data_IF_280839488139
#
_entry.id   IF_280839488139
#
_cell.length_a   1.000
_cell.length_b   1.000
_cell.length_c   1.000
_cell.angle_alpha   90.00
_cell.angle_beta   90.00
_cell.angle_gamma   90.00
#
_symmetry.space_group_name_H-M   'P 1'
#
loop_
_entity.id
_entity.type
_entity.pdbx_description
1 polymer ?
#
# COMPACT_ATOMS: atom_id res chain seq x y z
N UNK A 1 7.61 -20.16 0.67
CA UNK A 1 8.27 -19.38 -0.25
C UNK A 1 8.48 -17.73 -0.01
N UNK A 2 9.90 -17.47 0.30
CA UNK A 2 9.73 -16.22 0.45
C UNK A 2 9.22 -14.80 -0.37
N UNK A 3 8.54 -14.02 0.95
CA UNK A 3 7.65 -12.98 -0.22
C UNK A 3 8.13 -11.76 0.58
N UNK A 4 7.77 -10.44 -0.37
CA UNK A 4 7.68 -9.01 0.07
C UNK A 4 6.42 -8.52 0.00
N UNK A 5 6.16 -7.93 1.41
CA UNK A 5 4.92 -7.27 1.19
C UNK A 5 4.72 -5.22 1.27
N UNK A 6 4.18 -4.88 0.37
CA UNK A 6 4.09 -3.64 0.51
C UNK A 6 2.11 -3.23 0.96
N UNK A 7 2.45 -1.92 1.94
CA UNK A 7 0.88 -1.63 1.79
C UNK A 7 1.04 0.08 1.56
N UNK A 8 -0.32 0.84 1.34
CA UNK A 8 -0.80 1.72 1.46
C UNK A 8 -1.62 1.34 2.07
N UNK A 9 -1.53 2.58 3.15
CA UNK A 9 -2.49 2.17 4.89
C UNK A 9 -3.36 3.71 4.60
N UNK A 10 -4.44 4.01 5.00
CA UNK A 10 -5.19 4.75 4.97
C UNK A 10 -6.13 4.31 6.04
N UNK A 11 -7.19 5.39 6.80
CA UNK A 11 -7.85 4.94 7.39
C UNK A 11 -8.98 4.21 7.30
N UNK A 12 -9.54 4.32 5.93
CA UNK A 12 -10.55 3.67 5.37
C UNK A 12 -10.19 2.18 4.36
N UNK A 13 -9.49 2.10 4.01
CA UNK A 13 -8.76 1.30 3.00
C UNK A 13 -7.26 0.75 3.45
N UNK A 14 -6.43 -0.26 2.88
CA UNK A 14 -5.45 -0.64 2.88
C UNK A 14 -5.57 -1.93 1.71
N UNK A 15 -4.28 -0.70 0.89
CA UNK A 15 -4.04 -1.87 -0.10
C UNK A 15 -2.49 -2.43 -0.17
N UNK A 16 -2.79 -3.69 -0.37
CA UNK A 16 -1.61 -5.20 0.37
C UNK A 16 -1.28 -5.39 -1.49
N UNK A 17 0.11 -5.65 -1.76
CA UNK A 17 0.58 -6.34 -2.69
C UNK A 17 1.88 -7.43 -2.05
N UNK A 18 1.78 -8.90 -2.74
CA UNK A 18 2.50 -9.58 -2.31
C UNK A 18 3.47 -9.97 -3.37
N UNK A 19 4.85 -9.68 -3.61
CA UNK A 19 5.46 -9.94 -4.14
C UNK A 19 6.47 -10.98 -3.99
N UNK A 20 6.93 -11.95 -5.07
CA UNK A 20 8.07 -12.89 -4.83
C UNK A 20 9.43 -11.98 -4.68
N UNK A 21 10.85 -12.99 -4.45
CA UNK A 21 12.17 -12.44 -4.62
C UNK A 21 12.58 -11.80 -5.92
N UNK A 22 11.77 -12.48 -7.01
CA UNK A 22 12.22 -12.32 -8.13
C UNK A 22 11.20 -11.39 -8.77
N UNK A 23 10.17 -10.36 -7.63
CA UNK A 23 9.68 -9.51 -8.05
C UNK A 23 8.19 -9.84 -9.15
N UNK A 24 7.89 -10.86 -8.96
CA UNK A 24 6.94 -11.55 -9.35
C UNK A 24 5.70 -10.81 -8.54
N UNK A 25 4.62 -10.54 -8.82
CA UNK A 25 3.75 -10.04 -8.15
C UNK A 25 2.86 -11.69 -7.85
N UNK A 26 2.29 -11.82 -6.75
CA UNK A 26 2.04 -12.81 -6.24
C UNK A 26 0.38 -12.93 -5.88
N UNK A 27 -0.23 -11.81 -5.26
CA UNK A 27 -1.54 -11.92 -4.51
C UNK A 27 -1.73 -10.24 -4.86
N UNK A 28 -2.76 -9.59 -4.38
CA UNK A 28 -3.12 -8.31 -4.47
C UNK A 28 -4.47 -8.29 -3.43
N UNK A 29 -4.50 -7.10 -2.82
CA UNK A 29 -5.72 -7.42 -1.56
C UNK A 29 -6.13 -5.83 -1.70
N UNK A 30 -7.55 -5.24 -1.66
CA UNK A 30 -8.02 -4.06 -0.64
C UNK A 30 -8.68 -4.70 0.17
N UNK A 31 -8.13 -4.03 1.67
CA UNK A 31 -8.79 -4.41 2.90
C UNK A 31 -9.66 -3.14 2.77
N UNK A 32 -10.87 -3.00 3.18
CA UNK A 32 -11.94 -2.33 3.20
C UNK A 32 -12.04 -2.11 4.85
N UNK A 33 -11.93 -1.13 5.37
CA UNK A 33 -11.94 -0.96 6.89
C UNK A 33 -13.56 -0.17 7.21
N UNK A 34 -13.98 -0.76 8.31
CA UNK A 34 -15.28 -0.62 8.91
C UNK A 34 -15.01 0.99 9.55
N UNK A 35 -16.05 2.00 8.72
CA UNK A 35 -15.79 3.77 9.25
C UNK A 35 -16.45 4.19 10.55
N UNK A 36 -17.10 3.45 11.34
CA UNK A 36 -17.54 3.41 12.76
C UNK A 36 -16.78 2.63 13.51
N UNK A 37 -15.76 2.35 13.46
CA UNK A 37 -14.86 1.34 14.01
C UNK A 37 -13.48 2.21 14.83
N UNK A 38 -13.33 2.13 15.50
CA UNK A 38 -11.87 2.52 16.37
C UNK A 38 -10.60 2.06 15.96
N UNK A 39 -9.68 2.90 15.88
CA UNK A 39 -8.80 2.03 15.00
C UNK A 39 -7.63 0.87 15.59
N UNK A 40 -7.94 0.76 16.84
CA UNK A 40 -7.65 -0.44 17.34
C UNK A 40 -8.33 -1.98 16.48
N UNK A 41 -9.39 -1.76 16.19
CA UNK A 41 -10.26 -2.66 15.48
C UNK A 41 -10.44 -2.58 14.06
N UNK A 42 -9.90 -1.25 13.56
CA UNK A 42 -8.88 -1.59 12.07
C UNK A 42 -7.85 -1.85 11.73
N UNK A 43 -7.10 -1.92 12.94
CA UNK A 43 -6.10 -2.59 13.03
C UNK A 43 -5.95 -4.68 12.75
N UNK A 44 -6.95 -4.59 13.34
CA UNK A 44 -7.47 -6.14 13.38
C UNK A 44 -7.93 -6.62 12.42
N UNK A 45 -8.87 -5.91 11.97
CA UNK A 45 -9.54 -5.99 10.28
C UNK A 45 -7.86 -6.17 9.32
N UNK A 46 -7.00 -5.51 9.54
CA UNK A 46 -6.22 -4.94 8.51
C UNK A 46 -5.36 -6.71 8.68
N UNK A 47 -4.96 -7.06 10.09
CA UNK A 47 -4.58 -8.49 10.41
C UNK A 47 -5.30 -9.71 9.93
N UNK A 48 -6.49 -9.75 9.88
CA UNK A 48 -7.64 -10.56 9.43
C UNK A 48 -7.76 -11.15 7.98
N UNK A 49 -7.67 -9.22 7.27
CA UNK A 49 -7.36 -9.25 6.30
C UNK A 49 -6.04 -10.29 5.19
N UNK A 50 -4.80 -10.07 6.21
CA UNK A 50 -3.26 -10.24 5.59
C UNK A 50 -2.95 -11.62 5.85
N UNK A 51 -3.45 -11.93 7.27
CA UNK A 51 -2.75 -13.66 7.78
C UNK A 51 -3.28 -14.75 6.41
N UNK A 52 -4.35 -14.89 5.80
CA UNK A 52 -5.33 -15.27 4.54
C UNK A 52 -4.15 -15.96 3.66
N UNK A 53 -3.57 -14.80 3.39
CA UNK A 53 -2.34 -14.16 2.17
C UNK A 53 -1.57 -14.98 2.60
N UNK A 54 -0.70 -15.34 3.70
CA UNK A 54 0.28 -15.75 4.06
C UNK A 54 -0.01 -17.37 4.20
N UNK A 55 -0.27 -18.14 3.63
CA UNK A 55 -0.23 -19.45 3.97
C UNK A 55 0.78 -19.82 3.52
N UNK A 56 1.84 -20.89 4.15
CA UNK A 56 3.10 -20.95 3.64
C UNK A 56 4.14 -20.19 2.78
N UNK A 57 3.79 -19.16 3.03
CA UNK A 57 5.02 -17.69 2.85
C UNK A 57 5.97 -17.58 3.96
N UNK A 58 7.07 -17.12 3.65
CA UNK A 58 7.94 -16.57 5.17
C UNK A 58 7.79 -15.12 4.47
N UNK A 59 7.77 -13.91 5.43
CA UNK A 59 7.99 -12.38 5.24
C UNK A 59 9.22 -12.34 5.09
N UNK A 60 9.90 -12.07 4.43
CA UNK A 60 11.25 -11.36 4.86
C UNK A 60 11.28 -10.13 4.72
N UNK A 61 10.73 -8.85 4.72
CA UNK A 61 10.67 -7.56 4.65
C UNK A 61 9.33 -7.13 4.18
N UNK A 62 8.48 -6.38 5.25
CA UNK A 62 7.26 -5.38 4.91
C UNK A 62 7.99 -3.94 4.59
N UNK A 63 7.49 -3.29 3.34
CA UNK A 63 7.15 -1.68 3.39
C UNK A 63 6.04 -1.15 3.56
N UNK A 64 5.70 -0.17 3.91
CA UNK A 64 4.27 0.93 4.34
C UNK A 64 4.90 2.19 3.75
N UNK A 65 4.11 2.02 2.99
CA UNK A 65 3.79 4.24 2.58
C UNK A 65 4.04 4.71 3.72
N UNK A 66 4.99 6.16 3.70
CA UNK A 66 4.65 7.07 4.50
C UNK A 66 3.69 7.91 5.28
N UNK A 67 3.17 8.26 6.16
CA UNK A 67 2.00 8.96 6.15
C UNK A 67 2.34 10.57 5.71
N UNK A 68 1.42 10.68 5.58
CA UNK A 68 1.01 12.72 5.32
C UNK A 68 1.42 13.08 6.01
N UNK A 69 2.44 14.26 6.04
CA UNK A 69 3.71 15.08 7.25
C UNK A 69 3.16 15.88 7.41
N UNK A 70 2.33 17.00 6.39
CA UNK A 70 2.45 17.77 5.93
C UNK A 70 0.81 19.00 6.16
N UNK A 71 0.79 19.43 7.84
CA UNK A 71 0.13 20.37 7.65
C UNK A 71 -0.61 21.46 6.67
N UNK A 72 -0.17 20.71 5.35
CA UNK A 72 -0.61 21.77 4.35
C UNK A 72 -2.08 22.81 4.55
N UNK A 73 -2.30 23.74 4.65
CA UNK A 73 -3.32 25.18 5.00
C UNK A 73 -4.09 24.93 3.64
N UNK A 74 -6.25 24.08 3.90
CA UNK A 74 -6.74 23.59 3.24
C UNK A 74 -6.34 22.31 2.23
N UNK A 75 -5.36 21.26 2.58
CA UNK A 75 -5.48 20.16 2.22
C UNK A 75 -5.88 18.84 3.18
N UNK A 76 -5.95 18.93 4.47
CA UNK A 76 -6.71 17.73 5.41
C UNK A 76 -6.92 18.54 6.77
N UNK A 77 -7.74 18.42 7.61
CA UNK A 77 -7.52 18.79 8.99
C UNK A 77 -6.63 18.36 9.68
N UNK A 78 -6.27 19.31 10.40
CA UNK A 78 -4.93 18.68 11.49
C UNK A 78 -5.50 17.04 12.67
N UNK A 79 -6.62 16.84 12.59
CA UNK A 79 -7.27 15.48 13.11
C UNK A 79 -7.01 14.48 12.26
N UNK A 80 -7.49 14.96 10.92
CA UNK A 80 -7.29 13.60 9.62
C UNK A 80 -6.01 13.50 9.69
N UNK A 81 -4.73 14.25 10.26
CA UNK A 81 -3.08 13.77 9.49
C UNK A 81 -2.80 12.89 10.22
N UNK A 82 -3.22 13.86 12.09
CA UNK A 82 -3.17 13.22 13.55
C UNK A 82 -3.65 11.83 13.32
N UNK A 83 -4.86 11.35 13.33
CA UNK A 83 -5.90 10.03 12.64
C UNK A 83 -4.65 9.04 11.94
N UNK A 84 -4.49 9.37 10.60
CA UNK A 84 -3.64 8.87 9.92
C UNK A 84 -2.62 8.32 10.17
N UNK A 85 -1.61 9.48 11.28
CA UNK A 85 -0.54 8.66 11.52
C UNK A 85 -0.57 8.24 12.67
N UNK A 86 -1.03 8.04 13.67
CA UNK A 86 -1.46 7.13 14.70
C UNK A 86 -2.27 5.93 14.10
N UNK A 87 -2.78 5.70 13.45
CA UNK A 87 -3.53 4.54 12.57
C UNK A 87 -2.42 3.95 12.10
N UNK A 88 -1.46 4.48 11.15
CA UNK A 88 -0.37 3.74 10.19
C UNK A 88 1.04 3.52 11.51
N UNK A 89 1.41 3.63 11.98
CA UNK A 89 2.01 3.30 13.39
C UNK A 89 1.66 1.76 14.22
N UNK A 90 0.18 2.39 14.30
CA UNK A 90 -0.48 1.10 15.29
C UNK A 90 -0.50 0.29 14.32
N UNK A 91 -0.37 -0.22 12.81
CA UNK A 91 -0.45 -0.64 11.43
C UNK A 91 0.96 -1.46 11.62
N UNK A 92 1.84 -0.32 11.95
CA UNK A 92 3.16 -0.82 11.77
C UNK A 92 3.85 -2.00 12.82
N UNK A 93 3.48 -1.44 13.88
CA UNK A 93 3.55 -2.36 15.29
C UNK A 93 3.00 -3.19 15.35
N UNK A 94 1.46 -3.61 14.74
CA UNK A 94 0.96 -4.76 14.69
C UNK A 94 1.63 -5.81 13.54
N UNK A 95 1.83 -5.36 13.19
CA UNK A 95 2.84 -6.07 11.17
C UNK A 95 3.99 -6.61 12.19
N UNK A 96 4.94 -5.42 12.44
CA UNK A 96 6.17 -6.41 13.20
C UNK A 96 6.00 -7.57 14.48
N UNK A 97 4.79 -7.51 15.41
CA UNK A 97 4.80 -8.66 16.17
C UNK A 97 4.38 -9.61 15.41
N UNK A 98 3.41 -9.84 14.58
CA UNK A 98 2.77 -10.34 13.53
C UNK A 98 4.17 -11.44 12.43
N UNK A 99 4.65 -10.86 12.10
CA UNK A 99 5.72 -11.04 11.25
C UNK A 99 7.21 -11.20 11.76
N UNK A 100 6.93 -11.14 12.84
CA UNK A 100 8.43 -10.68 13.43
C UNK A 100 9.69 -10.05 12.70
N UNK A 101 9.01 -8.92 12.05
CA UNK A 101 9.84 -7.96 11.31
C UNK A 101 9.69 -6.41 11.22
N UNK A 102 10.52 -5.52 11.50
CA UNK A 102 10.05 -3.90 11.48
C UNK A 102 9.72 -3.32 10.06
N UNK A 103 8.46 -2.81 10.04
CA UNK A 103 8.08 -2.43 8.38
C UNK A 103 8.87 -0.93 8.34
N UNK A 104 9.42 -0.98 6.62
CA UNK A 104 9.90 0.08 6.81
C UNK A 104 9.03 0.89 5.82
N UNK A 105 9.15 2.31 6.60
CA UNK A 105 7.90 3.54 6.00
C UNK A 105 9.22 3.87 4.79
N UNK A 106 8.51 4.11 3.81
CA UNK A 106 8.95 4.88 2.30
C UNK A 106 8.20 5.53 1.71
N UNK A 107 8.78 7.22 1.70
CA UNK A 107 7.93 8.39 0.98
C UNK A 107 8.09 8.12 0.00
N UNK A 108 6.49 8.60 -0.43
CA UNK A 108 6.17 8.17 -2.05
C UNK A 108 6.61 8.80 -3.09
N UNK A 109 6.89 9.76 -2.67
CA UNK A 109 7.99 10.58 -3.99
C UNK A 109 9.20 9.39 -4.26
N UNK A 110 9.77 9.34 -3.38
CA UNK A 110 10.97 8.39 -3.52
C UNK A 110 10.90 7.14 -3.77
N UNK A 111 9.38 6.16 -3.54
CA UNK A 111 9.13 5.27 -3.87
C UNK A 111 8.93 5.10 -5.87
N UNK A 112 8.14 5.81 -6.19
CA UNK A 112 8.04 6.48 -7.47
C UNK A 112 8.93 6.50 -8.36
N UNK A 113 9.83 7.88 -7.44
CA UNK A 113 10.82 7.55 -8.36
C UNK A 113 11.97 6.55 -8.61
N UNK A 114 12.00 5.39 -7.48
CA UNK A 114 13.00 4.28 -7.48
C UNK A 114 12.63 3.25 -8.69
N UNK A 115 11.11 3.12 -8.90
CA UNK A 115 10.34 2.08 -9.52
C UNK A 115 10.89 2.79 -11.26
N UNK A 116 11.21 4.48 -11.53
CA UNK A 116 11.26 4.53 -12.44
C UNK A 116 9.82 5.57 -13.39
N UNK A 117 8.87 5.50 -12.23
CA UNK A 117 7.59 6.27 -12.62
C UNK A 117 7.61 7.82 -12.71
N UNK A 118 7.56 8.53 -14.04
CA UNK A 118 7.50 9.98 -14.08
C UNK A 118 6.27 9.92 -14.60
N UNK A 119 5.98 11.87 -13.63
CA UNK A 119 4.76 11.83 -13.72
C UNK A 119 4.68 13.52 -14.64
N UNK A 120 4.12 14.01 -15.65
CA UNK A 120 3.98 15.18 -15.82
C UNK A 120 3.47 16.01 -15.12
N UNK A 121 3.21 17.41 -14.83
CA UNK A 121 2.69 18.44 -14.36
C UNK A 121 1.17 18.85 -15.37
N UNK A 122 0.48 18.23 -14.17
CA UNK A 122 -0.87 18.09 -14.32
C UNK A 122 -1.88 16.98 -14.62
N UNK A 123 -0.85 15.88 -14.47
CA UNK A 123 -1.23 14.78 -14.66
C UNK A 123 -2.08 14.13 -13.46
N UNK A 124 -2.88 13.23 -13.93
CA UNK A 124 -3.86 12.68 -13.02
C UNK A 124 -2.89 11.31 -12.18
N UNK A 125 -2.06 11.76 -10.98
CA UNK A 125 -0.89 10.90 -10.28
C UNK A 125 -1.46 9.30 -10.11
N UNK A 126 -2.80 9.49 -9.86
CA UNK A 126 -3.01 7.57 -9.29
C UNK A 126 -3.35 7.37 -10.94
N UNK A 127 -3.79 7.60 -11.44
CA UNK A 127 -4.09 7.22 -12.97
C UNK A 127 -2.61 6.79 -13.98
N UNK A 128 -1.41 7.19 -13.84
CA UNK A 128 -0.44 6.99 -14.69
C UNK A 128 0.35 6.20 -13.20
N UNK A 129 0.17 6.14 -11.98
CA UNK A 129 0.80 5.06 -11.00
C UNK A 129 -0.40 3.38 -11.90
N UNK A 130 -1.40 3.16 -11.67
CA UNK A 130 -2.30 2.48 -12.32
C UNK A 130 -1.84 1.88 -13.45
N UNK A 131 -1.94 2.87 -14.60
CA UNK A 131 -1.20 2.55 -15.69
C UNK A 131 0.25 1.97 -15.87
N UNK A 132 1.22 2.24 -15.12
CA UNK A 132 2.58 1.85 -14.79
C UNK A 132 2.56 0.91 -14.37
N UNK A 133 1.96 0.57 -12.96
CA UNK A 133 2.00 -0.91 -12.59
C UNK A 133 1.12 -2.20 -13.84
N UNK A 134 -0.31 -1.31 -14.27
CA UNK A 134 -0.84 -2.28 -15.32
C UNK A 134 0.36 -2.67 -16.45
N UNK A 135 1.26 -2.26 -17.05
CA UNK A 135 2.35 -2.45 -18.06
C UNK A 135 3.12 -3.11 -17.70
N UNK A 136 3.95 -2.93 -16.14
CA UNK A 136 4.70 -4.01 -15.97
C UNK A 136 4.32 -5.38 -15.39
N UNK A 137 3.17 -5.36 -14.84
CA UNK A 137 1.90 -6.75 -14.51
C UNK A 137 0.89 -7.12 -15.75
N UNK A 138 0.91 -7.11 -16.91
CA UNK A 138 -0.33 -7.00 -17.60
C UNK A 138 -0.82 -8.16 -17.04
N UNK A 139 -0.42 -9.50 -16.79
CA UNK A 139 -1.16 -10.55 -16.58
C UNK A 139 -1.95 -10.59 -14.92
N UNK A 140 -0.87 -10.40 -13.86
CA UNK A 140 -1.48 -10.35 -12.74
C UNK A 140 -2.06 -9.38 -12.17
N UNK A 141 -2.18 -8.09 -12.74
CA UNK A 141 -2.49 -6.66 -12.10
C UNK A 141 -3.86 -6.61 -13.04
N UNK A 142 -4.98 -7.41 -12.50
CA UNK A 142 -6.52 -7.21 -13.24
C UNK A 142 -7.43 -6.63 -12.27
N UNK A 143 -7.60 -5.45 -12.71
CA UNK A 143 -9.09 -5.03 -12.05
C UNK A 143 -10.01 -4.04 -12.82
N UNK A 144 -11.27 -4.27 -12.47
CA UNK A 144 -12.56 -3.89 -13.04
C UNK A 144 -12.50 -2.13 -13.23
N UNK A 145 -13.59 -2.02 -14.31
CA UNK A 145 -13.73 -0.37 -14.17
C UNK A 145 -15.44 -0.54 -13.87
N UNK A 146 -15.54 0.69 -13.31
CA UNK A 146 -16.17 1.64 -13.14
C UNK A 146 -17.66 1.79 -14.10
N UNK A 147 -18.87 1.68 -14.49
CA UNK A 147 -20.18 1.84 -15.45
C UNK A 147 -19.74 3.42 -16.54
N UNK A 148 -18.60 4.48 -15.59
CA UNK A 148 -17.90 5.57 -16.22
C UNK A 148 -16.16 5.31 -16.97
N UNK A 149 -15.82 3.46 -16.94
CA UNK A 149 -14.77 3.72 -17.44
C UNK A 149 -13.18 3.48 -16.41
N UNK A 150 -13.75 4.51 -15.23
CA UNK A 150 -12.75 4.75 -14.46
C UNK A 150 -12.33 3.78 -13.97
N UNK A 151 -11.08 3.08 -13.16
CA UNK A 151 -10.60 2.60 -12.63
C UNK A 151 -11.66 2.13 -11.23
N UNK A 152 -12.07 0.79 -10.52
CA UNK A 152 -12.76 1.03 -9.58
C UNK A 152 -12.14 1.55 -7.88
N UNK A 153 -12.43 2.10 -7.34
CA UNK A 153 -12.16 2.66 -6.01
C UNK A 153 -11.44 1.82 -5.51
N UNK A 154 -10.53 1.47 -4.94
CA UNK A 154 -9.08 1.14 -4.66
C UNK A 154 -8.39 0.26 -5.47
N UNK A 155 -8.41 0.71 -6.21
CA UNK A 155 -7.48 0.39 -7.42
C UNK A 155 -5.93 0.95 -7.84
N UNK A 156 -6.21 2.16 -6.89
CA UNK A 156 -5.49 2.99 -6.73
C UNK A 156 -3.96 3.11 -5.41
N UNK A 157 -5.14 2.29 -4.33
CA UNK A 157 -4.22 1.81 -3.22
C UNK A 157 -3.97 0.82 -3.25
N UNK A 158 -4.32 -0.19 -4.19
CA UNK A 158 -3.43 -1.33 -4.68
C UNK A 158 -2.01 -1.58 -5.22
N UNK A 159 -2.42 -0.39 -6.45
CA UNK A 159 -1.31 -0.24 -7.20
C UNK A 159 -0.26 0.76 -6.34
N UNK A 160 -0.20 1.86 -5.45
CA UNK A 160 0.73 2.27 -4.40
C UNK A 160 1.61 1.04 -3.40
N UNK A 161 0.46 0.56 -3.09
CA UNK A 161 1.07 -0.83 -2.73
C UNK A 161 2.43 -1.28 -3.26
N UNK A 162 2.26 -1.65 -4.63
CA UNK A 162 2.70 -2.89 -5.44
C UNK A 162 3.99 -1.67 -5.69
N UNK A 163 4.01 -0.56 -6.00
CA UNK A 163 5.04 0.54 -5.89
C UNK A 163 5.95 0.36 -4.74
N UNK A 164 5.25 0.25 -3.37
CA UNK A 164 6.01 0.58 -2.49
C UNK A 164 6.79 -0.70 -1.71
N UNK A 165 6.56 -1.88 -2.71
CA UNK A 165 7.05 -2.80 -2.13
C UNK A 165 8.28 -3.17 -3.17
N UNK A 166 8.60 -2.56 -4.38
CA UNK A 166 9.01 -2.89 -5.71
C UNK A 166 10.24 -2.03 -4.93
N UNK A 167 10.11 -0.51 -4.47
CA UNK A 167 10.94 0.50 -4.17
C UNK A 167 11.39 -0.06 -2.96
N UNK A 168 10.85 -0.87 -1.78
CA UNK A 168 11.48 -1.16 -0.91
C UNK A 168 12.64 -2.81 -1.40
N UNK A 169 12.20 -3.36 -2.26
CA UNK A 169 13.04 -4.39 -3.01
C UNK A 169 14.58 -3.72 -3.65
N UNK A 170 14.43 -2.67 -4.29
CA UNK A 170 15.18 -1.85 -5.06
C UNK A 170 16.70 -1.55 -3.99
N UNK A 171 15.68 -0.66 -3.18
CA UNK A 171 17.09 0.54 -2.25
C UNK A 171 17.69 -0.41 -1.32
N UNK A 172 16.94 -1.77 -1.09
CA UNK A 172 17.97 -2.47 -0.04
C UNK A 172 18.12 -1.82 1.07
N UNK A 173 17.28 -1.38 1.32
CA UNK A 173 16.93 -0.57 3.50
C UNK A 173 16.08 -1.53 3.73
#
# INVERSE_FOLDING_TARGET
>A
MNVYIGLDISTSKIGVAILSEKRKLLETKLIKLKKDTVLEERTRQMIMGLVPLMSDKKVVDIFVEEPASIFSMGKSSAHTISKLQRFNGMCCYALSILFNRIPKLIPVRSARKEVGIKIKRGDNTKLEVIKWVKQNYPKDFVFEHTRHGNPKPGTDDIADAIVVALAGINSKV
#
